data_IF_735974961737
#
_entry.id   IF_735974961737
#
_cell.length_a   1.000
_cell.length_b   1.000
_cell.length_c   1.000
_cell.angle_alpha   90.00
_cell.angle_beta   90.00
_cell.angle_gamma   90.00
#
_symmetry.space_group_name_H-M   'P 1'
#
loop_
_entity.id
_entity.type
_entity.pdbx_description
1 polymer ?
#
# COMPACT_ATOMS: atom_id res chain seq x y z
N UNK A 1 -3.15 15.13 2.71
CA UNK A 1 -3.94 14.04 3.61
C UNK A 1 -3.36 12.82 3.90
N UNK A 2 -3.64 12.40 4.62
CA UNK A 2 -2.50 10.82 4.82
C UNK A 2 -3.19 9.68 3.28
N UNK A 3 -2.55 9.06 3.04
CA UNK A 3 -2.77 7.39 2.44
C UNK A 3 -2.32 6.51 2.89
N UNK A 4 -3.03 5.38 2.69
CA UNK A 4 -2.59 4.01 2.82
C UNK A 4 -2.15 3.50 1.23
N UNK A 5 -0.95 2.92 1.74
CA UNK A 5 -0.35 2.18 0.35
C UNK A 5 -0.05 0.61 -0.02
N UNK A 6 -0.07 0.54 -0.86
CA UNK A 6 0.16 -1.15 -1.26
C UNK A 6 1.41 -1.43 -2.70
N UNK A 7 2.30 -1.69 -2.18
CA UNK A 7 3.21 -1.82 -2.82
C UNK A 7 3.22 -3.21 -3.01
N UNK A 8 3.79 -3.63 -4.70
CA UNK A 8 4.73 -4.97 -5.00
C UNK A 8 5.94 -4.72 -5.84
N UNK A 9 6.26 -6.06 -5.59
CA UNK A 9 7.59 -6.51 -6.48
C UNK A 9 7.01 -6.42 -8.25
N UNK A 10 7.42 -6.33 -9.27
CA UNK A 10 7.29 -7.01 -10.45
C UNK A 10 6.63 -7.79 -10.81
N UNK A 11 5.45 -8.21 -11.46
CA UNK A 11 4.67 -9.27 -11.77
C UNK A 11 5.82 -10.30 -12.86
N UNK A 12 5.80 -11.69 -12.39
CA UNK A 12 6.85 -12.03 -13.08
C UNK A 12 8.12 -12.77 -12.73
N UNK A 13 7.95 -12.28 -11.53
CA UNK A 13 9.55 -12.31 -10.22
C UNK A 13 9.03 -13.88 -9.70
N UNK A 14 10.31 -14.58 -9.34
CA UNK A 14 9.79 -16.04 -9.07
C UNK A 14 9.05 -16.03 -7.51
N UNK A 15 9.02 -14.37 -6.99
CA UNK A 15 8.22 -14.70 -5.49
C UNK A 15 7.82 -12.93 -5.82
N UNK A 16 6.53 -12.78 -5.86
CA UNK A 16 5.86 -11.13 -5.54
C UNK A 16 5.91 -11.13 -4.16
N UNK A 17 6.43 -10.18 -3.64
CA UNK A 17 6.80 -9.44 -2.44
C UNK A 17 5.21 -8.02 -2.56
N UNK A 18 5.10 -7.76 -1.31
CA UNK A 18 3.50 -6.83 -0.68
C UNK A 18 4.47 -6.25 0.23
N UNK A 19 3.83 -4.97 0.01
CA UNK A 19 4.31 -3.99 1.73
C UNK A 19 3.04 -2.77 1.72
N UNK A 20 2.71 -2.75 2.86
CA UNK A 20 1.59 -1.92 3.06
C UNK A 20 2.41 -1.15 3.85
N UNK A 21 1.41 0.53 3.52
CA UNK A 21 2.25 1.07 4.59
C UNK A 21 1.43 2.55 4.54
N UNK A 22 1.99 3.71 5.42
CA UNK A 22 0.65 4.63 5.50
C UNK A 22 1.62 6.24 5.20
N UNK A 23 1.43 7.05 4.48
CA UNK A 23 2.35 8.69 4.38
C UNK A 23 1.25 9.91 3.66
N UNK A 24 2.03 10.57 4.22
CA UNK A 24 1.47 11.74 3.20
C UNK A 24 2.08 12.21 2.15
N UNK A 25 3.13 11.73 2.11
CA UNK A 25 3.98 11.73 0.28
C UNK A 25 3.79 10.58 -0.11
N UNK A 26 3.00 9.97 -1.07
CA UNK A 26 3.59 8.53 -1.38
C UNK A 26 4.62 8.40 -2.39
N UNK A 27 4.34 9.47 -3.38
CA UNK A 27 5.75 9.38 -4.66
C UNK A 27 6.97 9.51 -3.62
N UNK A 28 7.15 10.05 -2.83
CA UNK A 28 8.52 10.64 -2.02
C UNK A 28 8.63 8.97 -0.82
N UNK A 29 7.76 8.48 -0.61
CA UNK A 29 7.94 7.09 0.06
C UNK A 29 8.20 5.76 -0.86
N UNK A 30 7.76 6.13 -1.85
CA UNK A 30 8.02 5.08 -3.03
C UNK A 30 9.54 5.28 -3.30
N UNK A 31 9.93 6.45 -3.25
CA UNK A 31 11.16 6.64 -3.82
C UNK A 31 12.40 6.35 -2.58
N UNK A 32 11.85 6.40 -1.30
CA UNK A 32 12.31 5.82 0.06
C UNK A 32 12.96 4.17 -0.51
N UNK A 33 11.08 3.35 -0.83
CA UNK A 33 11.51 2.25 -0.58
C UNK A 33 12.45 1.80 -1.38
N UNK A 34 12.24 2.45 -2.41
CA UNK A 34 13.49 2.14 -3.87
C UNK A 34 14.70 2.23 -3.66
N UNK A 35 15.38 3.00 -2.66
CA UNK A 35 16.60 3.55 -2.64
C UNK A 35 16.74 4.57 -3.15
N UNK A 36 15.98 5.31 -4.11
CA UNK A 36 16.63 6.75 -4.39
C UNK A 36 16.53 7.67 -3.13
N UNK A 37 16.37 7.75 -2.49
CA UNK A 37 16.50 9.14 -1.73
C UNK A 37 16.31 7.88 -0.22
N UNK A 38 17.28 8.66 1.17
CA UNK A 38 16.96 8.01 1.98
C UNK A 38 15.82 7.51 3.09
N UNK A 39 15.89 6.91 3.75
CA UNK A 39 14.35 6.47 4.89
C UNK A 39 13.73 5.31 4.08
N UNK A 40 14.03 4.88 3.84
CA UNK A 40 12.88 3.29 3.24
C UNK A 40 12.82 2.62 4.04
N UNK A 41 12.29 2.22 4.57
CA UNK A 41 11.35 0.61 5.17
C UNK A 41 12.82 -0.36 5.36
N UNK A 42 13.34 -1.19 6.41
CA UNK A 42 13.88 -2.20 6.76
C UNK A 42 13.26 -2.92 5.72
N UNK A 43 12.46 -3.64 5.50
CA UNK A 43 11.80 -4.49 4.74
C UNK A 43 11.57 -4.56 3.89
N UNK A 44 11.49 -3.76 3.03
CA UNK A 44 11.88 -3.14 1.40
C UNK A 44 13.00 -3.26 1.00
N UNK A 45 14.11 -3.21 2.02
CA UNK A 45 15.41 -2.74 1.70
C UNK A 45 15.82 -3.58 0.81
N UNK A 46 15.34 -5.15 0.90
CA UNK A 46 16.38 -5.75 -0.12
C UNK A 46 15.61 -5.68 -1.24
N UNK A 47 14.79 -5.01 -1.73
CA UNK A 47 14.59 -5.27 -3.05
C UNK A 47 13.79 -4.01 -3.53
N UNK A 48 15.35 -2.78 -3.03
CA UNK A 48 15.28 -1.65 -3.43
C UNK A 48 15.51 -1.41 -5.09
N UNK A 49 14.43 -0.54 -5.46
CA UNK A 49 14.30 -0.59 -7.26
C UNK A 49 13.63 -1.55 -7.90
N UNK A 50 12.95 -1.97 -7.14
CA UNK A 50 11.78 -3.39 -8.00
C UNK A 50 10.18 -2.80 -7.50
N UNK A 51 10.04 -1.71 -5.97
CA UNK A 51 8.21 -1.54 -5.75
C UNK A 51 7.99 -0.24 -6.68
N UNK A 52 6.85 -0.82 -6.92
CA UNK A 52 5.66 -0.38 -7.57
C UNK A 52 4.21 0.00 -6.71
N UNK A 53 3.30 0.90 -7.34
CA UNK A 53 2.54 1.00 -6.16
C UNK A 53 1.24 0.26 -7.20
N UNK A 54 0.38 -1.00 -6.46
CA UNK A 54 -0.70 -1.43 -6.72
C UNK A 54 -1.96 -0.60 -6.42
N UNK A 55 -1.78 -0.48 -5.18
CA UNK A 55 -3.05 0.26 -5.47
C UNK A 55 -2.94 1.39 -3.94
N UNK A 56 -3.69 2.60 -3.46
CA UNK A 56 -3.64 3.57 -2.71
C UNK A 56 -4.99 3.42 -1.97
N UNK A 57 -5.14 3.79 -0.42
CA UNK A 57 -6.21 4.61 0.03
C UNK A 57 -6.37 5.26 0.18
N UNK A 58 -6.55 6.87 -0.16
CA UNK A 58 -6.57 8.19 0.59
C UNK A 58 -7.22 8.31 0.81
N UNK A 59 -7.16 10.04 1.64
CA UNK A 59 -7.88 10.46 2.00
C UNK A 59 -8.46 10.55 3.59
N UNK A 60 -7.36 10.27 4.61
CA UNK A 60 -7.62 10.43 5.54
C UNK A 60 -7.06 11.85 6.11
N UNK A 61 -7.60 12.48 6.79
CA UNK A 61 -7.67 13.85 7.10
C UNK A 61 -6.21 13.69 8.39
N UNK A 62 -6.22 12.90 9.06
CA UNK A 62 -4.55 12.85 10.23
C UNK A 62 -3.98 11.22 9.78
N UNK A 63 -2.84 11.51 10.62
CA UNK A 63 -1.57 10.22 10.38
C UNK A 63 -2.76 9.04 11.66
N UNK A 64 -3.69 9.18 12.71
CA UNK A 64 -3.96 8.31 13.57
C UNK A 64 -4.97 7.51 12.55
N UNK A 65 -5.73 8.06 12.10
CA UNK A 65 -6.99 7.72 11.07
C UNK A 65 -5.85 6.68 9.89
N UNK A 66 -5.21 7.12 8.99
CA UNK A 66 -4.11 6.13 8.26
C UNK A 66 -3.76 5.23 8.30
N UNK A 67 -2.81 5.73 10.31
CA UNK A 67 -2.14 3.76 10.54
C UNK A 67 -2.99 3.68 10.83
N UNK A 68 -4.43 3.52 11.79
CA UNK A 68 -5.60 2.74 12.20
C UNK A 68 -6.13 1.76 11.32
N UNK A 69 -6.47 2.55 10.06
CA UNK A 69 -6.37 1.69 8.38
C UNK A 69 -5.32 0.88 8.16
N UNK A 70 -4.19 1.32 8.29
CA UNK A 70 -3.25 0.30 7.78
C UNK A 70 -2.87 -0.70 8.86
N UNK A 71 -2.88 -0.89 9.91
CA UNK A 71 -2.77 -1.70 10.94
C UNK A 71 -4.13 -2.63 10.47
N UNK A 72 -5.29 -2.41 10.16
CA UNK A 72 -6.07 -3.24 10.08
C UNK A 72 -5.96 -4.10 8.54
N UNK A 73 -5.79 -3.39 7.53
CA UNK A 73 -5.12 -3.76 6.24
C UNK A 73 -4.38 -4.48 6.34
N UNK A 74 -2.84 -4.47 7.32
CA UNK A 74 -1.85 -5.28 7.18
C UNK A 74 -2.74 -6.46 7.81
N UNK A 75 -3.60 -6.64 9.11
CA UNK A 75 -3.75 -7.94 9.72
C UNK A 75 -4.67 -8.39 9.17
N UNK A 76 -5.67 -8.38 8.25
CA UNK A 76 -6.42 -9.42 7.54
C UNK A 76 -6.16 -9.13 6.12
N UNK A 77 -5.11 -8.95 5.58
CA UNK A 77 -4.30 -8.66 4.54
C UNK A 77 -3.18 -10.21 4.74
N UNK A 78 -2.38 -9.81 5.87
CA UNK A 78 -1.57 -11.37 6.23
C UNK A 78 -1.42 -12.60 5.55
N UNK A 79 -2.59 -13.30 5.32
CA UNK A 79 -3.28 -14.34 4.99
C UNK A 79 -3.39 -14.54 3.66
N UNK A 80 -3.64 -13.65 2.89
CA UNK A 80 -3.99 -13.65 1.64
C UNK A 80 -2.76 -13.51 0.85
N UNK A 81 -2.45 -13.64 -0.35
CA UNK A 81 -1.38 -13.75 -1.49
C UNK A 81 -1.41 -13.44 -2.77
N UNK A 82 -0.98 -12.07 -2.72
CA UNK A 82 -0.81 -11.04 -3.53
C UNK A 82 -1.50 -9.72 -3.43
N UNK A 83 -1.34 -9.30 -4.31
CA UNK A 83 -1.73 -7.98 -4.37
C UNK A 83 -3.06 -7.83 -4.63
N UNK A 84 -3.78 -8.42 -4.96
CA UNK A 84 -5.29 -8.56 -5.98
C UNK A 84 -6.01 -9.01 -4.59
N UNK A 85 -5.37 -10.00 -3.99
CA UNK A 85 -6.49 -10.36 -2.97
C UNK A 85 -6.76 -9.48 -1.78
N UNK A 86 -4.86 -8.72 -1.31
CA UNK A 86 -4.98 -7.52 -0.60
C UNK A 86 -5.60 -6.40 -1.31
N UNK A 87 -5.61 -5.94 -2.49
CA UNK A 87 -6.35 -4.79 -2.38
C UNK A 87 -8.05 -5.27 -2.44
N UNK A 88 -8.43 -6.50 -2.45
CA UNK A 88 -10.18 -6.35 -2.33
C UNK A 88 -10.24 -6.75 -0.80
N UNK A 89 -9.22 -6.78 -0.12
CA UNK A 89 -9.24 -6.73 1.73
C UNK A 89 -9.31 -4.81 2.02
N UNK A 90 -8.70 -4.36 1.77
CA UNK A 90 -8.80 -2.70 1.03
C UNK A 90 -10.38 -2.35 1.07
N UNK A 91 -10.54 -2.63 0.07
CA UNK A 91 -12.36 -2.63 -0.55
C UNK A 91 -12.89 -3.16 0.43
N UNK A 92 -13.70 -4.50 0.97
CA UNK A 92 -13.83 -4.36 2.02
C UNK A 92 -13.94 -3.63 3.57
N UNK A 93 -12.78 -3.04 3.37
CA UNK A 93 -12.55 -2.29 4.89
C UNK A 93 -13.25 -0.97 4.47
N UNK A 94 -12.71 -0.63 3.45
CA UNK A 94 -13.78 1.11 3.00
C UNK A 94 -15.09 0.77 3.14
N UNK A 95 -15.87 -0.23 2.53
CA UNK A 95 -16.86 -0.84 2.59
C UNK A 95 -17.93 -0.56 3.89
N UNK A 96 -17.03 -1.24 4.73
CA UNK A 96 -17.34 -1.40 5.84
C UNK A 96 -17.48 -0.24 6.82
N UNK A 97 -16.15 0.58 7.05
CA UNK A 97 -15.94 2.01 7.35
C UNK A 97 -16.91 3.18 7.29
N UNK A 98 -18.42 2.73 7.13
CA UNK A 98 -19.11 3.95 7.41
C UNK A 98 -19.02 4.93 7.40
N UNK A 99 -18.07 5.42 8.13
CA UNK A 99 -17.68 6.91 9.05
C UNK A 99 -16.25 7.13 8.07
N UNK A 100 -15.65 6.70 7.09
CA UNK A 100 -14.66 6.80 6.40
C UNK A 100 -15.31 7.53 5.08
N UNK A 101 -16.37 8.75 5.02
CA UNK A 101 -17.26 8.77 4.00
C UNK A 101 -15.60 9.61 2.69
N UNK A 102 -14.86 10.53 3.08
CA UNK A 102 -13.59 10.34 2.11
C UNK A 102 -12.85 9.90 1.84
N UNK A 103 -12.83 8.34 2.20
CA UNK A 103 -11.51 7.53 1.75
C UNK A 103 -12.28 7.04 0.43
N UNK A 104 -11.22 6.87 -0.27
CA UNK A 104 -11.08 6.19 -1.66
C UNK A 104 -10.20 5.30 -2.11
N UNK A 105 -10.46 4.50 -2.82
CA UNK A 105 -9.60 3.27 -3.17
C UNK A 105 -9.16 3.50 -4.50
N UNK A 106 -7.42 4.15 -4.74
CA UNK A 106 -7.62 3.55 -6.14
C UNK A 106 -6.51 2.72 -7.19
N UNK A 107 -6.91 1.75 -7.45
CA UNK A 107 -6.18 0.69 -7.65
C UNK A 107 -5.17 1.05 -9.54
N UNK A 108 -4.12 0.79 -9.25
CA UNK A 108 -2.88 1.01 -10.18
C UNK A 108 -2.53 -0.07 -11.14
N UNK A 109 -3.58 -0.66 -12.26
CA UNK A 109 -3.24 -1.28 -13.11
C UNK A 109 -1.99 -1.34 -13.95
N UNK A 110 -0.99 -2.13 -13.39
CA UNK A 110 0.43 -2.00 -14.12
C UNK A 110 0.14 -2.80 -15.25
N UNK A 111 -0.39 -3.77 -15.64
CA UNK A 111 -1.17 -4.39 -16.86
C UNK A 111 -0.04 -4.59 -17.25
N UNK A 112 1.17 -4.31 -17.59
CA UNK A 112 1.70 -4.15 -18.23
C UNK A 112 2.23 -5.66 -18.21
N UNK A 113 2.07 -6.01 -18.32
CA UNK A 113 2.74 -7.05 -18.60
C UNK A 113 3.43 -6.84 -19.03
#
# INVERSE_FOLDING_TARGET
>A
MWSCYLLHTPLGMPCVTTYIGATVDLDRRLRQHNGEITGGARSTSARKGEWVVAACVRGFLDQSSACSFEARWKRLARKKKGAAAKIEVARSLIQVAKHGENQELVVIISSIM
#
